data_IF_688935409005
#
_entry.id   IF_688935409005
#
_cell.length_a   1.000
_cell.length_b   1.000
_cell.length_c   1.000
_cell.angle_alpha   90.00
_cell.angle_beta   90.00
_cell.angle_gamma   90.00
#
_symmetry.space_group_name_H-M   'P 1'
#
loop_
_entity.id
_entity.type
_entity.pdbx_description
1 polymer ?
#
# COMPACT_ATOMS: atom_id res chain seq x y z
N UNK A 1 -2.70 25.96 -21.03
CA UNK A 1 -2.59 24.99 -20.37
C UNK A 1 -2.51 23.54 -21.63
N UNK A 2 -3.40 23.56 -22.27
CA UNK A 2 -3.80 22.38 -22.98
C UNK A 2 -2.81 21.75 -24.41
N UNK A 3 -2.01 23.22 -24.54
CA UNK A 3 -1.19 23.23 -25.93
C UNK A 3 0.33 23.12 -25.02
N UNK A 4 0.54 23.24 -23.84
CA UNK A 4 1.97 22.67 -23.10
C UNK A 4 2.15 20.93 -22.88
N UNK A 5 0.22 20.65 -22.41
CA UNK A 5 0.49 19.42 -22.31
C UNK A 5 0.60 18.34 -23.56
N UNK A 6 0.15 19.12 -24.91
CA UNK A 6 0.28 18.05 -26.25
C UNK A 6 1.64 17.43 -26.64
N UNK A 7 2.63 18.11 -26.22
CA UNK A 7 3.85 17.16 -26.27
C UNK A 7 4.72 16.36 -25.33
N UNK A 8 4.21 16.33 -23.71
CA UNK A 8 4.80 15.91 -22.88
C UNK A 8 3.21 14.76 -22.49
N UNK A 9 1.77 14.80 -22.25
CA UNK A 9 0.98 14.00 -22.51
C UNK A 9 -0.15 14.35 -23.05
N UNK A 10 -0.48 14.03 -24.75
CA UNK A 10 -1.19 14.38 -25.87
C UNK A 10 -2.43 13.91 -25.48
N UNK A 11 -2.79 12.25 -24.90
CA UNK A 11 -3.99 11.88 -23.98
C UNK A 11 -4.72 12.97 -23.62
N UNK A 12 -3.73 13.42 -22.17
CA UNK A 12 -4.71 14.74 -21.50
C UNK A 12 -4.80 15.80 -22.07
N UNK A 13 -4.06 16.25 -22.85
CA UNK A 13 -4.42 17.41 -23.68
C UNK A 13 -5.55 17.21 -24.59
N UNK A 14 -6.01 15.92 -25.51
CA UNK A 14 -6.79 15.29 -26.17
C UNK A 14 -8.22 15.37 -25.13
N UNK A 15 -8.06 15.40 -24.13
CA UNK A 15 -9.08 14.82 -23.41
C UNK A 15 -9.65 16.18 -22.97
N UNK A 16 -8.75 17.08 -22.56
CA UNK A 16 -9.05 18.82 -22.52
C UNK A 16 -9.54 19.52 -23.52
N UNK A 17 -9.09 19.20 -25.23
CA UNK A 17 -9.53 19.58 -25.86
C UNK A 17 -10.90 19.32 -25.77
N UNK A 18 -11.14 18.40 -25.94
CA UNK A 18 -12.22 17.39 -25.94
C UNK A 18 -13.65 17.73 -25.36
N UNK A 19 -13.42 18.01 -24.00
CA UNK A 19 -13.61 18.86 -22.70
C UNK A 19 -13.87 20.61 -23.20
N UNK A 20 -13.14 20.50 -23.44
CA UNK A 20 -13.77 22.05 -24.11
C UNK A 20 -15.14 22.44 -24.93
N UNK A 21 -14.05 21.70 -26.19
CA UNK A 21 -15.29 21.15 -27.62
C UNK A 21 -16.69 21.33 -27.06
N UNK A 22 -17.03 20.34 -26.08
CA UNK A 22 -18.01 20.11 -25.79
C UNK A 22 -19.21 20.53 -24.57
N UNK A 23 -18.27 21.34 -23.61
CA UNK A 23 -18.95 22.05 -22.83
C UNK A 23 -19.28 23.40 -23.03
N UNK A 24 -18.36 24.07 -24.16
CA UNK A 24 -18.78 25.62 -24.50
C UNK A 24 -19.42 25.31 -25.85
N UNK A 25 -19.98 23.90 -26.52
CA UNK A 25 -20.31 23.71 -27.79
C UNK A 25 -22.25 25.02 -27.71
N UNK A 26 -22.14 25.96 -28.62
CA UNK A 26 -23.08 26.75 -28.29
C UNK A 26 -23.68 27.87 -27.65
N UNK A 27 -22.29 28.24 -26.67
CA UNK A 27 -21.70 29.07 -25.61
C UNK A 27 -20.83 29.66 -26.39
N UNK A 28 -20.01 29.68 -27.20
CA UNK A 28 -18.80 30.05 -27.56
C UNK A 28 -18.15 29.48 -28.57
N UNK A 29 -17.59 30.25 -29.74
CA UNK A 29 -16.86 29.43 -30.80
C UNK A 29 -15.51 28.18 -30.38
N UNK A 30 -16.07 27.04 -30.65
CA UNK A 30 -15.56 25.71 -30.27
C UNK A 30 -14.11 25.02 -31.23
N UNK A 31 -14.37 26.06 -32.57
CA UNK A 31 -13.58 25.09 -33.85
C UNK A 31 -12.40 24.89 -33.51
N UNK A 32 -11.83 25.84 -32.76
CA UNK A 32 -9.64 25.59 -32.86
C UNK A 32 -10.11 24.59 -31.07
N UNK A 33 -10.75 23.92 -30.70
CA UNK A 33 -10.76 22.95 -29.99
C UNK A 33 -11.06 21.66 -30.73
N UNK A 34 -12.03 22.08 -31.16
CA UNK A 34 -12.33 20.49 -32.22
C UNK A 34 -11.40 20.39 -33.26
N UNK A 35 -10.62 21.31 -33.65
CA UNK A 35 -9.58 21.16 -34.85
C UNK A 35 -8.15 20.31 -33.68
N UNK A 36 -7.95 20.89 -32.31
CA UNK A 36 -6.95 20.40 -31.51
C UNK A 36 -7.33 18.82 -31.06
N UNK A 37 -8.22 18.62 -30.92
CA UNK A 37 -8.70 17.36 -30.62
C UNK A 37 -8.58 16.42 -31.34
N UNK A 38 -9.14 16.68 -32.81
CA UNK A 38 -9.05 15.89 -34.14
C UNK A 38 -7.83 15.52 -34.24
N UNK A 39 -6.83 16.61 -34.58
CA UNK A 39 -5.54 16.61 -34.48
C UNK A 39 -4.59 15.56 -34.12
N UNK A 40 -4.72 15.98 -32.18
CA UNK A 40 -4.59 14.74 -31.45
C UNK A 40 -5.06 13.19 -31.23
N UNK A 41 -6.29 13.27 -31.63
CA UNK A 41 -6.97 11.81 -31.82
C UNK A 41 -6.54 11.38 -32.94
N UNK A 42 -5.68 11.76 -34.40
CA UNK A 42 -5.25 11.20 -35.43
C UNK A 42 -3.85 10.98 -34.95
N UNK A 43 -2.84 11.33 -34.27
CA UNK A 43 -1.77 11.18 -33.72
C UNK A 43 -1.24 10.08 -33.47
N UNK A 44 -0.14 9.39 -33.86
CA UNK A 44 0.15 8.01 -33.54
C UNK A 44 0.62 8.21 -31.82
N UNK A 45 1.21 9.00 -31.34
CA UNK A 45 1.51 9.50 -30.39
C UNK A 45 0.38 9.59 -29.03
N UNK A 46 -0.76 10.31 -28.96
CA UNK A 46 -1.87 10.07 -28.21
C UNK A 46 -2.47 8.73 -28.63
N UNK A 47 -2.93 7.74 -29.79
CA UNK A 47 -2.95 6.59 -30.02
C UNK A 47 -2.16 5.51 -29.34
N UNK A 48 -0.64 5.89 -29.13
CA UNK A 48 -0.18 4.74 -28.45
C UNK A 48 -0.04 4.73 -26.71
N UNK A 49 -0.14 6.59 -26.42
CA UNK A 49 -0.43 6.67 -25.31
C UNK A 49 -1.94 5.75 -24.52
N UNK A 50 -2.81 6.33 -25.49
CA UNK A 50 -4.10 5.66 -25.38
C UNK A 50 -4.25 4.50 -25.06
N UNK A 51 -3.47 3.51 -25.82
CA UNK A 51 -3.38 2.06 -25.42
C UNK A 51 -2.92 1.59 -24.61
N UNK A 52 -1.46 2.23 -24.10
CA UNK A 52 -0.89 1.67 -23.06
C UNK A 52 -1.88 2.49 -21.78
N UNK A 53 -2.18 3.47 -21.66
CA UNK A 53 -3.04 3.48 -20.49
C UNK A 53 -4.37 2.53 -20.13
N UNK A 54 -5.10 2.34 -21.38
CA UNK A 54 -6.14 0.68 -21.35
C UNK A 54 -5.20 -0.36 -20.78
N UNK A 55 -4.23 -0.79 -21.53
CA UNK A 55 -3.82 -1.62 -20.99
C UNK A 55 -3.27 -1.71 -19.88
N UNK A 56 -3.12 -0.83 -19.19
CA UNK A 56 -1.84 -1.18 -18.08
C UNK A 56 -3.71 -0.97 -17.11
N UNK A 57 -4.66 0.06 -17.19
CA UNK A 57 -6.04 -0.22 -16.58
C UNK A 57 -6.65 -1.94 -16.71
N UNK A 58 -6.95 -2.18 -17.81
CA UNK A 58 -6.94 -3.24 -18.23
C UNK A 58 -6.10 -4.76 -17.02
N UNK A 59 -4.52 -4.68 -16.85
CA UNK A 59 -3.47 -5.62 -16.09
C UNK A 59 -4.22 -5.15 -14.75
N UNK A 60 -4.47 -3.78 -14.50
CA UNK A 60 -4.75 -3.76 -12.69
C UNK A 60 -5.72 -4.29 -12.38
N UNK A 61 -6.99 -4.00 -13.07
CA UNK A 61 -8.40 -4.83 -12.63
C UNK A 61 -7.97 -6.23 -12.63
N UNK A 62 -7.36 -7.21 -13.59
CA UNK A 62 -7.21 -8.19 -13.44
C UNK A 62 -6.39 -8.51 -11.67
N UNK A 63 -5.27 -8.30 -11.70
CA UNK A 63 -4.54 -8.04 -10.58
C UNK A 63 -5.22 -7.87 -9.15
N UNK A 64 -6.44 -6.67 -9.52
CA UNK A 64 -7.31 -6.72 -8.19
C UNK A 64 -8.33 -7.60 -7.84
N UNK A 65 -9.19 -7.99 -9.06
CA UNK A 65 -10.10 -8.95 -9.32
C UNK A 65 -9.64 -10.25 -8.65
N UNK A 66 -8.24 -10.78 -8.73
CA UNK A 66 -8.27 -12.16 -8.18
C UNK A 66 -7.45 -11.83 -6.78
N UNK A 67 -7.26 -10.77 -6.12
CA UNK A 67 -6.75 -10.46 -5.10
C UNK A 67 -7.67 -11.09 -3.59
N UNK A 68 -8.93 -10.92 -3.71
CA UNK A 68 -9.55 -11.15 -2.60
C UNK A 68 -9.96 -13.43 -3.12
N UNK A 69 -9.65 -13.44 -4.00
CA UNK A 69 -9.46 -15.41 -4.12
C UNK A 69 -8.32 -15.91 -3.64
N UNK A 70 -6.73 -15.10 -3.76
CA UNK A 70 -5.55 -15.78 -3.29
C UNK A 70 -5.60 -15.82 -1.74
N UNK A 71 -6.13 -14.43 -1.12
CA UNK A 71 -6.34 -14.08 0.41
C UNK A 71 -7.34 -14.81 0.91
N UNK A 72 -8.65 -15.04 0.24
CA UNK A 72 -9.91 -16.17 0.77
C UNK A 72 -9.08 -17.57 0.74
N UNK A 73 -7.95 -17.94 -0.02
CA UNK A 73 -6.81 -19.56 0.03
C UNK A 73 -5.97 -19.70 1.11
N UNK A 74 -6.01 -18.41 2.18
CA UNK A 74 -5.79 -18.52 3.58
C UNK A 74 -6.61 -19.04 4.43
N UNK A 75 -7.38 -20.61 4.32
CA UNK A 75 -8.32 -20.97 4.90
C UNK A 75 -8.09 -22.18 6.34
N UNK A 76 -8.69 -22.32 6.98
CA UNK A 76 -8.41 -23.37 7.77
C UNK A 76 -8.64 -24.78 7.38
N UNK A 77 -7.32 -25.64 7.53
CA UNK A 77 -7.28 -26.82 6.77
C UNK A 77 -7.02 -27.20 5.12
N UNK A 78 -6.42 -26.40 5.00
CA UNK A 78 -5.58 -25.98 3.61
C UNK A 78 -4.07 -26.33 3.74
N UNK A 79 -3.48 -26.80 2.67
CA UNK A 79 -2.38 -27.12 2.72
C UNK A 79 -1.34 -26.15 3.01
N UNK A 80 0.01 -26.09 4.59
CA UNK A 80 0.45 -24.76 4.53
C UNK A 80 1.02 -23.75 3.40
N UNK A 81 0.68 -22.59 3.51
CA UNK A 81 0.99 -21.47 2.56
C UNK A 81 2.10 -20.68 3.54
N UNK A 82 3.12 -20.34 2.95
CA UNK A 82 3.82 -19.38 3.65
C UNK A 82 3.35 -18.09 3.08
N UNK A 83 4.12 -16.79 4.01
CA UNK A 83 3.66 -15.02 3.55
C UNK A 83 4.54 -15.09 2.21
N UNK A 84 5.56 -15.76 1.64
CA UNK A 84 6.28 -15.45 0.72
C UNK A 84 5.34 -15.92 -0.62
N UNK A 85 4.71 -17.27 -0.50
CA UNK A 85 4.19 -17.59 -1.47
C UNK A 85 2.79 -16.85 -2.01
N UNK A 86 2.27 -16.49 -0.68
CA UNK A 86 0.69 -15.33 -0.70
C UNK A 86 1.88 -14.21 -1.50
N UNK A 87 2.35 -13.55 -1.03
CA UNK A 87 2.87 -12.17 -1.68
C UNK A 87 3.63 -12.21 -3.12
N UNK A 88 4.00 -13.25 -3.47
CA UNK A 88 4.26 -13.76 -5.10
C UNK A 88 3.04 -14.16 -5.73
N UNK A 89 2.06 -14.49 -5.56
CA UNK A 89 0.69 -14.82 -5.99
C UNK A 89 -0.04 -13.26 -5.99
N UNK A 90 0.34 -12.71 -4.96
CA UNK A 90 -0.47 -11.00 -5.07
C UNK A 90 0.25 -10.55 -5.93
N UNK A 91 1.70 -11.11 -6.78
CA UNK A 91 2.53 -10.19 -7.30
C UNK A 91 3.06 -8.79 -6.46
N UNK A 92 3.58 -9.10 -5.11
CA UNK A 92 3.78 -8.08 -3.79
C UNK A 92 4.96 -7.32 -4.75
N UNK A 93 6.42 -7.99 -4.79
CA UNK A 93 7.21 -7.92 -5.54
C UNK A 93 7.26 -7.15 -6.79
N UNK A 94 6.97 -7.36 -7.74
CA UNK A 94 6.61 -7.05 -9.12
C UNK A 94 6.02 -5.75 -8.82
N UNK A 95 5.15 -5.83 -8.36
CA UNK A 95 4.29 -4.29 -7.88
C UNK A 95 5.11 -2.88 -7.51
N UNK A 96 6.22 -3.55 -6.04
CA UNK A 96 6.78 -2.72 -5.12
C UNK A 96 7.72 -2.43 -6.38
N UNK A 97 8.53 -3.22 -6.99
CA UNK A 97 9.22 -2.55 -8.36
C UNK A 97 9.06 -1.62 -9.13
N UNK A 98 7.42 -1.98 -10.00
CA UNK A 98 6.92 -0.74 -10.59
C UNK A 98 6.47 1.07 -9.81
N UNK A 99 5.99 0.27 -8.78
CA UNK A 99 6.04 1.48 -7.55
C UNK A 99 7.00 2.69 -7.76
N UNK A 100 8.57 1.83 -7.84
CA UNK A 100 9.62 2.66 -8.16
C UNK A 100 10.09 3.15 -9.41
N UNK A 101 9.08 2.92 -10.22
CA UNK A 101 9.22 3.23 -11.73
C UNK A 101 9.78 4.42 -11.76
N UNK A 102 10.42 5.47 -12.75
CA UNK A 102 10.49 6.30 -13.26
C UNK A 102 9.50 7.10 -14.32
N UNK A 103 8.66 6.44 -14.64
CA UNK A 103 7.54 6.04 -15.07
C UNK A 103 5.97 6.76 -14.08
N UNK A 104 5.63 8.03 -13.86
CA UNK A 104 4.69 8.49 -13.19
C UNK A 104 3.28 7.66 -12.83
N UNK A 105 3.10 7.40 -13.95
CA UNK A 105 1.60 6.79 -13.76
C UNK A 105 1.98 5.25 -13.59
N UNK A 106 3.12 4.40 -14.48
CA UNK A 106 3.25 2.96 -13.60
C UNK A 106 3.19 2.81 -12.28
N UNK A 107 4.38 3.95 -11.70
CA UNK A 107 4.60 4.40 -10.52
C UNK A 107 3.13 4.53 -9.46
N UNK A 108 2.40 5.44 -10.17
CA UNK A 108 1.24 5.55 -9.45
C UNK A 108 0.01 4.66 -9.21
N UNK A 109 -0.35 3.47 -10.31
CA UNK A 109 -0.50 2.48 -10.36
C UNK A 109 -0.69 1.28 -9.37
N UNK A 110 0.90 1.22 -9.58
CA UNK A 110 1.52 -0.22 -8.68
C UNK A 110 1.05 0.94 -7.16
N UNK A 111 1.60 1.50 -6.41
CA UNK A 111 0.99 2.42 -5.49
C UNK A 111 -0.38 2.01 -5.04
N UNK A 112 -1.39 2.68 -6.23
CA UNK A 112 -2.68 2.45 -5.71
C UNK A 112 -3.35 0.73 -5.49
N UNK A 113 -2.62 -0.07 -6.07
CA UNK A 113 -2.86 -1.75 -5.90
C UNK A 113 -2.31 -1.72 -4.79
N UNK A 114 -1.25 -1.53 -4.59
CA UNK A 114 -0.06 -2.17 -3.29
C UNK A 114 -0.82 -1.01 -1.63
N UNK A 115 -1.30 -0.02 -2.19
CA UNK A 115 -2.56 0.63 -0.87
C UNK A 115 -3.51 -0.24 -0.62
N UNK A 116 -4.46 -0.81 -1.73
CA UNK A 116 -5.75 -1.29 -1.91
C UNK A 116 -5.17 -2.93 -0.92
N UNK A 117 -4.32 -3.22 -1.44
CA UNK A 117 -3.68 -4.40 -0.47
C UNK A 117 -3.30 -4.30 1.24
N UNK A 118 -2.39 -3.65 1.35
CA UNK A 118 -2.61 -2.80 2.62
C UNK A 118 -3.83 -2.47 3.73
N UNK A 119 -4.57 -1.75 2.96
CA UNK A 119 -6.35 -1.51 3.54
C UNK A 119 -6.32 -2.65 4.10
N UNK A 120 -6.46 -4.08 2.98
CA UNK A 120 -6.90 -5.74 3.72
C UNK A 120 -6.60 -6.01 4.33
N UNK A 121 -4.96 -6.00 4.42
CA UNK A 121 -4.01 -6.95 4.89
C UNK A 121 -3.48 -6.18 6.46
N UNK A 122 -3.63 -5.09 7.18
CA UNK A 122 -3.00 -4.48 7.76
C UNK A 122 -4.74 -3.60 8.72
N UNK A 123 -5.32 -3.87 7.97
CA UNK A 123 -6.24 -3.11 8.68
C UNK A 123 -7.55 -4.06 8.72
N UNK A 124 -8.66 -4.00 7.73
CA UNK A 124 -10.18 -4.97 7.29
C UNK A 124 -9.74 -6.28 7.62
N UNK A 125 -8.73 -7.09 7.14
CA UNK A 125 -9.36 -8.42 7.93
C UNK A 125 -8.16 -8.67 8.30
N UNK A 126 -7.31 -8.02 9.30
CA UNK A 126 -6.89 -8.35 10.89
C UNK A 126 -8.05 -8.35 11.91
N UNK A 127 -8.60 -7.17 12.17
CA UNK A 127 -9.33 -6.35 12.31
C UNK A 127 -11.04 -7.61 12.48
N UNK A 128 -11.31 -7.94 11.27
CA UNK A 128 -12.73 -8.86 11.61
C UNK A 128 -11.82 -10.58 11.93
N UNK A 129 -10.59 -10.92 11.57
CA UNK A 129 -10.53 -11.68 11.95
C UNK A 129 -10.06 -12.16 13.74
N UNK A 130 -9.55 -11.36 14.46
CA UNK A 130 -9.91 -10.80 15.35
C UNK A 130 -10.88 -10.66 16.82
N UNK A 131 -11.82 -10.32 15.74
CA UNK A 131 -13.54 -10.53 16.38
C UNK A 131 -13.85 -11.81 16.21
N UNK A 132 -13.36 -12.67 15.29
CA UNK A 132 -13.30 -13.98 15.03
C UNK A 132 -12.39 -15.17 16.28
N UNK A 133 -11.41 -14.31 17.27
CA UNK A 133 -10.30 -14.74 17.40
C UNK A 133 -9.47 -15.76 16.62
N UNK A 134 -9.26 -15.39 15.46
CA UNK A 134 -8.60 -16.08 14.73
C UNK A 134 -6.93 -15.41 14.67
N UNK A 135 -6.46 -15.27 15.82
CA UNK A 135 -5.11 -14.82 15.91
C UNK A 135 -3.79 -15.08 14.86
N UNK A 136 -3.75 -16.25 14.92
CA UNK A 136 -2.78 -16.91 13.94
C UNK A 136 -2.93 -16.02 12.60
N UNK A 137 -4.51 -16.22 12.10
CA UNK A 137 -4.68 -15.84 10.80
C UNK A 137 -4.56 -13.85 10.62
N UNK A 138 -4.84 -13.37 11.55
CA UNK A 138 -4.56 -11.59 12.37
C UNK A 138 -3.08 -11.36 11.59
N UNK A 139 -2.20 -12.16 12.60
CA UNK A 139 -0.83 -12.38 12.44
C UNK A 139 -0.29 -12.56 11.09
N UNK A 140 -0.97 -13.63 10.12
CA UNK A 140 -0.62 -14.01 8.96
C UNK A 140 -0.82 -12.38 8.11
N UNK A 141 -2.20 -11.92 8.15
CA UNK A 141 -2.65 -10.98 7.29
C UNK A 141 -1.74 -9.77 7.32
N UNK A 142 -0.89 -9.40 8.74
CA UNK A 142 0.06 -8.14 8.89
C UNK A 142 1.14 -8.98 8.66
N UNK A 143 1.11 -9.55 8.29
CA UNK A 143 3.05 -10.07 8.05
C UNK A 143 2.79 -10.26 6.84
N UNK A 144 2.06 -10.03 6.07
CA UNK A 144 1.94 -10.05 4.87
C UNK A 144 1.67 -8.26 4.18
N UNK A 145 1.17 -7.77 5.44
CA UNK A 145 1.05 -6.32 5.72
C UNK A 145 2.44 -6.06 5.53
N UNK A 146 3.39 -6.42 5.95
CA UNK A 146 4.71 -5.81 6.60
C UNK A 146 5.93 -6.00 5.41
N UNK A 147 5.73 -7.19 4.43
CA UNK A 147 6.16 -7.58 3.05
C UNK A 147 5.68 -6.52 2.12
N UNK A 148 4.50 -6.01 2.14
CA UNK A 148 3.63 -4.78 1.23
C UNK A 148 4.71 -3.60 1.57
N UNK A 149 4.55 -3.21 3.07
CA UNK A 149 5.38 -2.21 3.51
C UNK A 149 6.39 -2.49 4.48
N UNK A 150 7.86 -2.78 3.95
CA UNK A 150 8.66 -3.55 4.99
C UNK A 150 9.29 -2.21 5.92
N UNK A 151 8.80 -1.29 5.58
CA UNK A 151 9.86 -0.13 6.96
C UNK A 151 9.02 0.74 7.34
N UNK A 152 7.66 0.41 7.49
CA UNK A 152 6.73 0.70 8.80
C UNK A 152 6.94 -0.47 9.76
N UNK A 153 7.26 0.15 10.79
CA UNK A 153 7.95 0.05 12.11
C UNK A 153 6.23 -0.81 12.79
N UNK A 154 4.95 0.35 12.75
CA UNK A 154 4.31 0.10 13.57
C UNK A 154 3.14 -1.51 12.95
N UNK A 155 3.62 -2.13 11.86
CA UNK A 155 2.88 -3.50 11.36
C UNK A 155 3.31 -4.48 12.87
N UNK A 156 4.68 -3.85 12.81
CA UNK A 156 5.10 -5.15 14.03
C UNK A 156 4.79 -4.89 15.64
N UNK A 157 4.62 -3.51 15.70
CA UNK A 157 3.68 -3.12 16.79
C UNK A 157 2.43 -4.04 17.30
N UNK A 158 1.47 -3.77 15.96
CA UNK A 158 0.15 -4.54 15.86
C UNK A 158 0.40 -6.05 16.22
N UNK A 159 1.71 -6.68 15.46
CA UNK A 159 1.90 -8.48 15.26
C UNK A 159 2.41 -8.50 17.25
N UNK A 160 3.05 -7.83 17.63
CA UNK A 160 3.58 -7.77 19.32
C UNK A 160 2.26 -7.98 19.87
N UNK A 161 1.19 -6.75 19.76
CA UNK A 161 0.32 -6.52 20.57
C UNK A 161 -1.10 -8.23 20.38
N UNK A 162 -0.76 -8.50 19.37
CA UNK A 162 -1.83 -9.97 19.01
C UNK A 162 -1.17 -11.09 19.58
N UNK A 163 0.45 -11.19 19.91
CA UNK A 163 1.21 -12.18 20.21
C UNK A 163 1.15 -12.24 21.87
N UNK A 164 1.05 -10.85 22.67
CA UNK A 164 0.57 -10.87 23.63
C UNK A 164 -0.92 -10.68 24.43
N UNK A 165 -1.58 -10.68 23.60
CA UNK A 165 -3.08 -10.60 24.17
C UNK A 165 -4.00 -11.59 23.54
N UNK A 166 -3.30 -12.92 22.68
CA UNK A 166 -3.87 -14.22 22.41
C UNK A 166 -4.23 -14.94 24.33
N UNK A 167 -5.00 -15.88 23.93
CA UNK A 167 -5.59 -16.73 25.13
C UNK A 167 -4.08 -17.29 25.22
N UNK A 168 -3.66 -17.90 25.05
CA UNK A 168 -2.29 -18.60 25.11
C UNK A 168 -1.04 -17.33 25.06
N UNK A 169 -0.36 -16.19 25.71
CA UNK A 169 0.07 -14.68 24.99
C UNK A 169 1.61 -16.03 25.05
N UNK A 170 2.29 -15.78 23.65
CA UNK A 170 3.63 -15.65 23.15
C UNK A 170 4.46 -14.90 23.22
N UNK A 171 4.76 -14.86 24.83
CA UNK A 171 6.15 -13.56 25.23
C UNK A 171 7.34 -13.44 24.42
N UNK A 172 7.61 -14.58 24.10
CA UNK A 172 8.88 -14.58 23.02
C UNK A 172 8.96 -13.86 21.59
N UNK A 173 7.25 -14.32 21.10
CA UNK A 173 6.97 -13.83 19.71
C UNK A 173 6.74 -11.99 19.36
N UNK A 174 6.04 -11.57 20.88
CA UNK A 174 5.72 -10.55 20.98
C UNK A 174 6.85 -9.54 21.00
N UNK A 175 8.19 -9.76 22.10
CA UNK A 175 9.57 -8.85 22.35
C UNK A 175 9.54 -9.10 20.75
N UNK A 176 10.09 -10.28 20.18
CA UNK A 176 10.50 -10.31 18.69
C UNK A 176 10.15 -9.53 17.58
N UNK A 177 8.55 -9.33 17.29
CA UNK A 177 8.55 -8.36 16.77
C UNK A 177 8.33 -6.71 17.38
N UNK A 178 8.43 -6.65 18.88
CA UNK A 178 8.97 -4.92 19.30
C UNK A 178 10.35 -4.76 18.43
N UNK A 179 10.98 -5.92 19.14
CA UNK A 179 13.08 -5.48 18.47
C UNK A 179 12.88 -5.32 16.82
N UNK A 180 11.57 -6.25 16.33
CA UNK A 180 11.72 -5.63 14.68
C UNK A 180 11.23 -3.78 14.39
N UNK A 181 10.06 -4.08 15.14
CA UNK A 181 9.64 -2.79 15.34
C UNK A 181 10.68 -1.34 15.22
N UNK A 182 11.85 -1.05 16.75
CA UNK A 182 12.79 -1.04 17.15
C UNK A 182 13.81 -1.04 15.79
N UNK A 183 14.26 -2.02 14.99
CA UNK A 183 14.67 -2.03 14.48
C UNK A 183 14.93 -1.16 12.94
N UNK A 184 13.32 -1.31 12.71
CA UNK A 184 12.71 -0.72 11.69
C UNK A 184 12.04 0.86 12.21
N UNK A 185 12.88 1.22 12.50
CA UNK A 185 12.49 2.91 13.00
C UNK A 185 11.05 3.24 14.06
N UNK A 186 11.17 2.37 14.78
CA UNK A 186 9.97 2.79 15.99
C UNK A 186 10.44 4.46 17.06
N UNK A 187 9.51 5.39 16.51
CA UNK A 187 10.21 6.95 17.21
C UNK A 187 9.22 7.28 18.28
N UNK A 188 7.93 6.82 18.40
CA UNK A 188 7.12 7.30 19.06
C UNK A 188 6.53 5.99 20.56
N UNK A 189 6.95 6.67 21.58
CA UNK A 189 7.23 5.77 22.74
C UNK A 189 5.45 5.41 22.64
N UNK A 190 4.35 6.51 22.45
CA UNK A 190 2.87 6.09 22.72
C UNK A 190 2.47 4.53 22.50
N UNK A 191 3.17 4.45 21.09
CA UNK A 191 3.09 2.96 20.57
C UNK A 191 3.24 1.63 21.30
N UNK A 192 4.24 1.90 22.40
CA UNK A 192 4.60 0.71 23.59
C UNK A 192 3.65 0.97 24.60
N UNK A 193 2.60 1.48 24.69
CA UNK A 193 1.99 1.97 26.11
C UNK A 193 0.74 1.57 26.15
N UNK A 194 0.62 0.92 24.59
CA UNK A 194 -0.61 0.05 24.35
C UNK A 194 -1.30 -0.89 25.60
N UNK A 195 -2.51 -0.99 25.74
CA UNK A 195 -3.09 -1.37 26.52
C UNK A 195 -3.04 -3.62 26.26
N UNK A 196 -3.09 -3.85 25.21
CA UNK A 196 -2.52 -4.76 24.73
C UNK A 196 -0.72 -5.69 24.79
N UNK A 197 -0.39 -4.50 25.30
CA UNK A 197 0.77 -5.21 25.62
C UNK A 197 1.37 -4.92 27.16
N UNK A 198 0.62 -4.76 27.85
CA UNK A 198 0.77 -4.46 29.25
C UNK A 198 0.85 -5.86 29.88
N UNK A 199 0.80 -6.97 29.41
CA UNK A 199 2.06 -7.94 29.94
C UNK A 199 2.94 -7.93 30.05
N UNK A 200 3.92 -6.89 29.03
CA UNK A 200 4.85 -7.09 29.19
C UNK A 200 5.95 -5.51 29.54
N UNK A 201 4.74 -4.89 30.10
CA UNK A 201 5.13 -3.66 30.88
C UNK A 201 6.68 -4.34 32.18
N UNK A 202 6.52 -5.35 32.51
CA UNK A 202 7.42 -5.60 33.81
C UNK A 202 8.27 -6.07 32.74
N UNK A 203 8.33 -6.49 31.60
CA UNK A 203 9.66 -7.37 31.12
C UNK A 203 10.87 -6.29 30.91
N UNK A 204 11.89 -6.67 31.34
CA UNK A 204 13.35 -6.17 31.13
C UNK A 204 13.45 -5.97 29.74
N UNK A 205 13.45 -7.04 29.40
CA UNK A 205 13.32 -6.65 27.42
C UNK A 205 12.87 -5.70 26.74
N UNK A 206 11.65 -5.65 27.38
CA UNK A 206 10.14 -4.77 27.15
C UNK A 206 11.06 -3.14 27.41
N UNK A 207 11.10 -2.80 29.13
CA UNK A 207 11.67 -1.82 29.31
C UNK A 207 12.88 -1.09 28.62
N UNK A 208 13.95 -2.00 28.28
CA UNK A 208 15.06 -1.45 27.21
C UNK A 208 14.77 -0.81 25.49
N UNK A 209 13.69 -1.60 25.55
CA UNK A 209 13.15 -1.22 24.10
C UNK A 209 12.62 -0.08 23.72
N UNK A 210 11.70 0.14 25.16
CA UNK A 210 10.80 1.25 25.69
C UNK A 210 11.94 2.58 25.78
N UNK A 211 12.94 2.11 26.59
CA UNK A 211 13.68 3.25 26.47
C UNK A 211 14.30 3.79 25.40
N UNK A 212 14.79 2.64 24.54
CA UNK A 212 15.57 3.07 23.10
C UNK A 212 14.59 3.86 22.35
N UNK A 213 13.11 3.51 22.27
CA UNK A 213 12.49 4.76 21.59
C UNK A 213 12.14 5.84 22.06
N UNK A 214 12.36 5.64 23.58
CA UNK A 214 12.25 6.91 23.87
C UNK A 214 13.39 8.14 23.79
N UNK A 215 14.49 7.39 23.96
CA UNK A 215 15.77 8.63 23.38
C UNK A 215 15.42 8.37 22.13
N UNK A 216 15.53 7.72 20.93
CA UNK A 216 15.16 7.88 20.27
C UNK A 216 13.82 9.01 19.32
N UNK A 217 13.23 9.34 19.96
CA UNK A 217 11.99 10.13 20.35
C UNK A 217 12.93 11.73 20.40
N UNK A 218 13.33 11.57 21.27
CA UNK A 218 14.32 12.94 22.06
C UNK A 218 15.37 13.40 21.03
N UNK A 219 16.11 12.39 20.18
CA UNK A 219 17.11 12.95 19.48
C UNK A 219 16.56 13.70 18.22
N UNK A 220 17.45 14.80 18.47
CA UNK A 220 17.16 15.85 17.22
C UNK A 220 16.84 15.34 15.98
N UNK A 221 15.83 15.27 14.95
CA UNK A 221 15.30 15.05 13.64
C UNK A 221 16.41 15.52 12.79
N UNK A 222 16.89 14.71 12.25
CA UNK A 222 18.04 15.24 11.09
C UNK A 222 17.56 16.42 10.35
N UNK A 223 17.96 17.73 9.29
CA UNK A 223 17.25 18.25 8.42
C UNK A 223 16.41 17.17 7.53
N UNK A 224 15.16 17.90 7.01
CA UNK A 224 14.62 17.14 6.12
C UNK A 224 15.24 17.37 4.57
N UNK A 225 15.72 16.44 4.01
CA UNK A 225 17.11 16.51 2.87
C UNK A 225 15.71 16.23 1.50
#
# INVERSE_FOLDING_TARGET
HARALAAAHPADALHTWSAMAKDYAGLHDVAEAEREAAALAASPACQQEIRARADRDRRDKEILANGPSILASINPGGPPVTVAQIAAALKVPELRKRAASADPEESLSAKRILNTYMGQTMFYQPQSLLEKKEYDRAILMLTLGAEISPEDPGVWVDIAAIHASKPKPDRKKALQALRTAVEKGLDDPADLDRKDLASLHEDEEFKRLQAQVSERHRAPKPPAG
#
